data_IF_241198040128
#
_entry.id   IF_241198040128
#
_cell.length_a   1.000
_cell.length_b   1.000
_cell.length_c   1.000
_cell.angle_alpha   90.00
_cell.angle_beta   90.00
_cell.angle_gamma   90.00
#
_symmetry.space_group_name_H-M   'P 1'
#
loop_
_entity.id
_entity.type
_entity.pdbx_description
1 polymer ?
#
# COMPACT_ATOMS: atom_id res chain seq x y z
N UNK A 1 3.31 24.79 7.74
CA UNK A 1 3.83 23.96 7.27
C UNK A 1 2.73 22.68 6.63
N UNK A 2 2.91 22.25 5.90
CA UNK A 2 1.83 21.03 4.89
C UNK A 2 1.99 20.34 6.26
N UNK A 3 1.42 19.63 6.31
CA UNK A 3 1.06 18.17 7.23
C UNK A 3 1.75 17.41 6.56
N UNK A 4 3.50 16.51 6.72
CA UNK A 4 3.36 15.76 5.65
C UNK A 4 2.94 14.20 5.89
N UNK A 5 1.82 14.50 6.48
CA UNK A 5 1.20 13.04 7.45
C UNK A 5 -0.22 12.72 6.59
N UNK A 6 -0.30 12.08 5.99
CA UNK A 6 -1.42 11.11 5.52
C UNK A 6 -2.68 11.52 6.58
N UNK A 7 -3.51 12.66 6.22
CA UNK A 7 -4.81 13.17 6.94
C UNK A 7 -5.44 11.38 7.81
N UNK A 8 -5.96 11.42 9.23
CA UNK A 8 -6.59 10.33 10.00
C UNK A 8 -7.43 11.35 10.67
N UNK A 9 -8.43 10.80 11.10
CA UNK A 9 -9.42 11.24 12.22
C UNK A 9 -10.78 12.06 11.60
N UNK A 10 -10.65 12.97 12.18
CA UNK A 10 -12.09 14.00 11.49
C UNK A 10 -11.36 14.53 10.81
N UNK A 11 -11.99 15.12 9.58
CA UNK A 11 -12.20 15.40 8.31
C UNK A 11 -12.17 17.43 8.78
N UNK A 12 -12.27 17.66 9.62
CA UNK A 12 -12.25 18.87 10.11
C UNK A 12 -11.35 19.59 10.71
N UNK A 13 -10.97 18.92 11.94
CA UNK A 13 -10.19 18.81 13.44
C UNK A 13 -9.69 18.15 13.85
N UNK A 14 -9.08 16.98 13.09
CA UNK A 14 -8.09 15.76 13.43
C UNK A 14 -8.10 14.95 14.49
N UNK A 15 -9.16 15.40 15.07
CA UNK A 15 -9.13 14.38 16.24
C UNK A 15 -9.75 12.73 16.23
N UNK A 16 -9.69 11.90 16.94
CA UNK A 16 -9.53 10.55 16.68
C UNK A 16 -10.68 9.66 17.60
N UNK A 17 -11.01 10.24 18.54
CA UNK A 17 -12.10 10.12 19.29
C UNK A 17 -13.44 10.36 19.25
N UNK A 18 -14.53 9.14 19.51
CA UNK A 18 -16.01 9.21 19.17
C UNK A 18 -16.56 10.03 17.94
N UNK A 19 -15.92 9.10 16.88
CA UNK A 19 -15.97 10.02 15.12
C UNK A 19 -17.80 8.84 14.75
N UNK A 20 -17.79 9.41 14.26
CA UNK A 20 -19.07 9.12 13.11
C UNK A 20 -18.68 8.86 11.89
N UNK A 21 -18.90 7.71 11.45
CA UNK A 21 -18.52 7.87 9.94
C UNK A 21 -19.57 8.36 8.81
N UNK A 22 -18.94 9.14 7.45
CA UNK A 22 -19.68 9.77 6.64
C UNK A 22 -20.75 8.71 6.46
N UNK A 23 -22.43 8.57 6.69
CA UNK A 23 -23.36 8.00 5.76
C UNK A 23 -23.45 7.44 4.23
N UNK A 24 -23.01 9.04 3.76
CA UNK A 24 -22.61 8.85 2.19
C UNK A 24 -21.67 7.75 1.93
N UNK A 25 -20.40 8.27 1.87
CA UNK A 25 -19.02 7.50 1.86
C UNK A 25 -18.47 6.47 2.17
N UNK A 26 -18.96 6.66 3.47
CA UNK A 26 -18.68 5.76 4.65
C UNK A 26 -16.56 5.66 4.52
N UNK A 27 -16.13 6.33 3.96
CA UNK A 27 -14.70 6.28 4.41
C UNK A 27 -14.19 7.70 4.89
N UNK A 28 -15.39 8.41 5.31
CA UNK A 28 -14.50 9.85 5.81
C UNK A 28 -15.60 9.84 7.77
N UNK A 29 -14.73 10.27 8.53
CA UNK A 29 -14.73 10.67 9.46
C UNK A 29 -15.52 12.08 10.24
N UNK A 30 -16.07 11.87 11.25
CA UNK A 30 -16.62 13.56 11.31
C UNK A 30 -16.74 13.41 13.47
N UNK A 31 -16.28 14.38 14.05
CA UNK A 31 -16.89 14.06 15.70
C UNK A 31 -18.19 14.41 15.76
N UNK A 32 -19.04 14.92 14.74
CA UNK A 32 -20.02 15.14 14.89
C UNK A 32 -21.13 15.83 13.07
N UNK A 33 -22.18 16.17 13.42
CA UNK A 33 -23.17 16.86 12.34
C UNK A 33 -22.68 18.00 11.78
N UNK A 34 -22.12 19.09 12.93
CA UNK A 34 -21.21 20.37 12.36
C UNK A 34 -20.15 20.15 11.79
N UNK A 35 -19.40 19.40 12.24
CA UNK A 35 -18.22 19.20 11.53
C UNK A 35 -18.36 18.47 9.89
N UNK A 36 -19.26 17.65 9.50
CA UNK A 36 -19.80 16.59 8.51
C UNK A 36 -20.29 18.49 7.73
N UNK A 37 -21.18 19.26 8.39
CA UNK A 37 -21.84 20.21 7.51
C UNK A 37 -20.78 21.21 6.99
N UNK A 38 -19.92 21.73 7.59
CA UNK A 38 -18.57 22.31 7.46
C UNK A 38 -17.92 22.30 6.42
N UNK A 39 -17.76 20.51 5.98
CA UNK A 39 -16.72 19.82 5.26
C UNK A 39 -17.86 19.22 3.69
N UNK A 40 -18.77 19.81 4.30
CA UNK A 40 -19.72 19.28 3.04
C UNK A 40 -19.62 20.34 1.29
N UNK A 41 -18.73 21.63 1.25
CA UNK A 41 -18.79 22.26 0.52
C UNK A 41 -17.36 21.42 -0.65
N UNK A 42 -16.73 21.12 -0.20
CA UNK A 42 -15.53 20.46 -0.39
C UNK A 42 -15.72 18.93 -0.49
N UNK A 43 -16.53 17.83 0.60
CA UNK A 43 -16.68 16.71 0.24
C UNK A 43 -17.70 16.38 -0.75
N UNK A 44 -18.47 16.99 -1.11
CA UNK A 44 -19.69 16.52 -1.51
C UNK A 44 -20.20 15.59 -2.88
N UNK A 45 -18.85 16.43 -3.88
CA UNK A 45 -19.07 15.73 -5.34
C UNK A 45 -17.97 14.55 -5.00
N UNK A 46 -17.04 14.11 -4.15
CA UNK A 46 -16.31 12.65 -4.19
C UNK A 46 -17.12 11.67 -3.66
N UNK A 47 -17.77 12.72 -2.23
CA UNK A 47 -18.65 11.71 -1.46
C UNK A 47 -19.80 10.78 -2.35
N UNK A 48 -20.72 11.79 -3.11
CA UNK A 48 -21.75 11.10 -4.26
C UNK A 48 -21.00 10.73 -4.91
N UNK A 49 -19.90 10.29 -5.19
CA UNK A 49 -19.30 9.85 -6.01
C UNK A 49 -18.67 7.99 -6.01
N UNK A 50 -18.18 7.96 -4.46
CA UNK A 50 -18.39 6.98 -3.78
C UNK A 50 -19.48 6.19 -3.41
N UNK A 51 -20.46 7.34 -3.20
CA UNK A 51 -21.66 6.06 -2.28
C UNK A 51 -21.67 5.55 -4.11
N UNK A 52 -22.40 6.30 -5.21
CA UNK A 52 -22.72 5.70 -6.50
C UNK A 52 -22.20 4.36 -6.43
N UNK A 53 -20.78 4.45 -6.80
CA UNK A 53 -19.64 3.51 -7.23
C UNK A 53 -19.94 2.64 -6.59
N UNK A 54 -19.90 2.73 -5.17
CA UNK A 54 -20.68 1.84 -3.91
C UNK A 54 -22.19 0.39 -4.28
N UNK A 55 -22.64 1.55 -4.40
CA UNK A 55 -24.31 0.78 -4.60
C UNK A 55 -24.05 0.19 -5.71
N UNK A 56 -23.40 0.49 -6.86
CA UNK A 56 -23.19 -0.47 -7.98
C UNK A 56 -22.33 -1.61 -7.84
N UNK A 57 -21.24 -1.56 -6.88
CA UNK A 57 -20.63 -2.56 -6.33
C UNK A 57 -21.64 -3.37 -5.31
N UNK A 58 -22.37 -3.36 -4.75
CA UNK A 58 -22.97 -3.99 -4.21
C UNK A 58 -24.34 -4.49 -4.46
N UNK A 59 -24.82 -3.68 -5.67
CA UNK A 59 -25.51 -4.24 -6.87
C UNK A 59 -25.34 -5.84 -8.17
N UNK A 60 -24.02 -5.67 -8.28
CA UNK A 60 -23.63 -6.22 -9.19
C UNK A 60 -22.87 -7.80 -7.99
N UNK A 61 -22.73 -7.40 -6.45
CA UNK A 61 -22.42 -8.49 -5.77
C UNK A 61 -23.41 -9.39 -5.34
N UNK A 62 -24.45 -8.82 -5.20
CA UNK A 62 -26.19 -9.13 -4.89
C UNK A 62 -26.69 -10.24 -6.25
N UNK A 63 -25.74 -9.53 -7.40
CA UNK A 63 -26.47 -10.09 -8.14
C UNK A 63 -25.92 -11.33 -8.33
N UNK A 64 -24.48 -11.41 -8.23
CA UNK A 64 -23.92 -13.16 -8.09
C UNK A 64 -24.25 -13.83 -7.22
N UNK A 65 -24.68 -13.32 -6.10
CA UNK A 65 -25.08 -14.62 -4.65
C UNK A 65 -26.18 -14.74 -4.88
N UNK A 66 -27.37 -13.97 -6.29
CA UNK A 66 -28.23 -14.62 -6.48
C UNK A 66 -28.12 -15.79 -7.86
N UNK A 67 -27.39 -15.74 -8.22
CA UNK A 67 -27.69 -16.64 -9.25
C UNK A 67 -27.03 -17.83 -8.93
N UNK A 68 -28.54 -18.55 -9.61
CA UNK A 68 -28.16 -20.74 -9.12
C UNK A 68 -27.51 -21.23 -9.29
N UNK A 69 -26.16 -20.72 -10.34
CA UNK A 69 -24.96 -21.75 -10.94
C UNK A 69 -25.84 -22.33 -11.75
N UNK A 70 -25.01 -22.49 -12.68
CA UNK A 70 -25.53 -22.97 -14.18
C UNK A 70 -23.72 -23.84 -14.75
N UNK A 71 -23.96 -24.17 -15.89
CA UNK A 71 -22.87 -25.01 -16.72
C UNK A 71 -21.24 -24.00 -16.54
N UNK A 72 -21.57 -22.74 -16.53
CA UNK A 72 -20.61 -21.81 -17.33
C UNK A 72 -20.07 -20.85 -15.70
N UNK A 73 -20.94 -21.08 -14.16
CA UNK A 73 -20.67 -20.55 -13.12
C UNK A 73 -21.00 -21.33 -11.95
N UNK A 74 -20.29 -21.59 -10.62
CA UNK A 74 -20.78 -21.91 -9.07
C UNK A 74 -21.94 -21.19 -8.90
N UNK A 75 -22.63 -21.93 -8.14
CA UNK A 75 -23.86 -21.33 -7.08
C UNK A 75 -23.29 -20.55 -6.39
N UNK A 76 -21.89 -20.57 -5.42
CA UNK A 76 -21.41 -19.60 -5.09
C UNK A 76 -19.97 -19.16 -5.51
N UNK A 77 -19.90 -18.19 -6.18
CA UNK A 77 -18.52 -17.74 -7.55
C UNK A 77 -17.64 -17.43 -6.14
N UNK A 78 -17.66 -16.95 -4.95
CA UNK A 78 -16.87 -16.02 -4.16
C UNK A 78 -15.75 -17.08 -3.31
N UNK A 79 -16.56 -18.28 -3.24
CA UNK A 79 -15.97 -19.51 -2.77
C UNK A 79 -15.46 -20.46 -3.74
N UNK A 80 -16.45 -20.76 -4.81
CA UNK A 80 -15.63 -21.81 -5.36
C UNK A 80 -15.42 -21.66 -6.73
N UNK A 81 -15.14 -20.09 -6.78
CA UNK A 81 -14.57 -19.17 -8.05
C UNK A 81 -12.99 -18.78 -7.41
N UNK A 82 -13.06 -18.83 -6.61
CA UNK A 82 -11.41 -18.14 -5.84
C UNK A 82 -9.96 -18.33 -7.02
N UNK A 83 -9.30 -17.92 -7.23
CA UNK A 83 -8.34 -18.20 -8.55
C UNK A 83 -9.01 -18.13 -9.78
N UNK A 84 -10.02 -18.59 -9.87
CA UNK A 84 -10.77 -18.24 -11.72
C UNK A 84 -11.77 -17.70 -11.29
N UNK A 85 -12.05 -16.78 -10.82
CA UNK A 85 -12.97 -15.97 -10.83
C UNK A 85 -13.38 -14.65 -11.93
N UNK A 86 -11.86 -14.11 -12.68
CA UNK A 86 -12.07 -13.63 -14.00
C UNK A 86 -12.42 -14.20 -15.19
N UNK A 87 -12.02 -15.19 -15.01
CA UNK A 87 -12.57 -16.70 -15.98
C UNK A 87 -13.93 -16.95 -16.23
N UNK A 88 -14.91 -16.38 -15.07
CA UNK A 88 -16.39 -16.46 -14.98
C UNK A 88 -16.75 -15.19 -15.37
N UNK A 89 -17.29 -15.12 -16.76
CA UNK A 89 -17.81 -13.60 -17.13
C UNK A 89 -18.60 -12.55 -16.53
N UNK A 90 -19.39 -13.02 -15.68
CA UNK A 90 -20.58 -12.46 -15.30
C UNK A 90 -19.95 -11.83 -14.45
N UNK A 91 -18.85 -12.59 -13.22
CA UNK A 91 -17.81 -11.80 -12.10
C UNK A 91 -17.41 -10.41 -12.85
N UNK A 92 -16.56 -10.32 -14.09
CA UNK A 92 -16.24 -9.70 -14.44
C UNK A 92 -17.22 -7.67 -14.11
N UNK A 93 -18.14 -7.76 -14.00
CA UNK A 93 -18.51 -6.72 -13.77
C UNK A 93 -18.91 -5.78 -12.54
N UNK A 94 -18.53 -7.44 -11.34
CA UNK A 94 -18.41 -6.80 -10.14
C UNK A 94 -17.02 -6.60 -9.63
N UNK A 95 -15.87 -7.21 -10.83
CA UNK A 95 -14.47 -7.18 -10.34
C UNK A 95 -14.32 -5.58 -11.27
N UNK A 96 -15.02 -4.50 -12.09
CA UNK A 96 -14.66 -3.57 -12.60
C UNK A 96 -15.61 -2.71 -11.98
N UNK A 97 -16.94 -2.66 -11.51
CA UNK A 97 -17.51 -1.91 -10.15
C UNK A 97 -16.85 -1.85 -8.64
N UNK A 98 -16.06 -3.35 -8.62
CA UNK A 98 -15.10 -2.89 -7.31
C UNK A 98 -14.29 -1.83 -7.21
N UNK A 99 -13.09 -1.78 -8.38
CA UNK A 99 -12.42 -0.80 -9.16
C UNK A 99 -12.56 0.42 -8.94
N UNK A 100 -13.83 0.56 -10.01
CA UNK A 100 -14.28 2.01 -10.13
C UNK A 100 -14.63 2.56 -8.58
N UNK A 101 -14.93 1.86 -7.55
CA UNK A 101 -14.93 2.25 -6.18
C UNK A 101 -13.69 2.65 -5.44
N UNK A 102 -12.80 1.58 -5.71
CA UNK A 102 -11.60 2.47 -5.53
C UNK A 102 -10.77 3.57 -6.04
N UNK A 103 -11.06 3.91 -7.22
CA UNK A 103 -10.73 5.14 -7.87
C UNK A 103 -11.56 6.40 -7.44
N UNK A 104 -12.78 5.94 -7.13
CA UNK A 104 -13.89 6.78 -6.39
C UNK A 104 -13.38 7.53 -4.81
N UNK A 105 -12.77 6.01 -4.28
CA UNK A 105 -12.51 6.71 -3.15
C UNK A 105 -11.05 7.12 -3.03
N UNK A 106 -9.98 7.20 -4.07
CA UNK A 106 -9.07 7.79 -4.42
C UNK A 106 -9.36 9.33 -4.47
N UNK A 107 -10.23 10.10 -4.57
CA UNK A 107 -10.62 10.86 -4.73
C UNK A 107 -10.66 11.93 -3.25
N UNK A 108 -10.31 11.14 -2.19
CA UNK A 108 -10.33 11.46 -0.65
C UNK A 108 -9.53 11.17 -0.11
N UNK A 109 -8.70 12.43 0.40
CA UNK A 109 -7.17 12.04 0.67
C UNK A 109 -7.24 11.86 2.36
N UNK A 110 -7.13 10.53 2.66
CA UNK A 110 -7.44 10.09 3.98
C UNK A 110 -6.80 9.04 4.18
N UNK A 111 -6.47 8.46 5.67
CA UNK A 111 -6.06 7.02 5.93
C UNK A 111 -6.99 6.41 5.58
N UNK A 112 -8.16 6.44 6.22
CA UNK A 112 -9.27 5.44 5.96
C UNK A 112 -10.03 5.43 4.77
N UNK A 113 -9.43 6.61 3.99
CA UNK A 113 -9.91 5.94 2.65
C UNK A 113 -8.68 5.31 1.98
N UNK A 114 -7.72 5.37 2.50
CA UNK A 114 -6.22 4.27 1.91
C UNK A 114 -6.40 3.26 2.14
N UNK A 115 -6.97 3.10 3.80
CA UNK A 115 -6.95 1.84 3.87
C UNK A 115 -8.12 0.99 3.49
N UNK A 116 -9.36 1.96 3.17
CA UNK A 116 -10.38 1.24 2.16
C UNK A 116 -9.99 0.41 0.81
N UNK A 117 -9.22 1.65 0.33
CA UNK A 117 -8.39 0.97 -0.97
C UNK A 117 -7.96 -0.28 -0.72
N UNK A 118 -6.73 -0.12 -0.24
CA UNK A 118 -5.87 -1.27 0.14
C UNK A 118 -7.06 -2.26 0.18
N UNK A 119 -7.66 -2.88 1.49
CA UNK A 119 -8.78 -3.53 1.61
C UNK A 119 -9.57 -4.08 -0.02
N UNK A 120 -10.08 -3.52 -0.75
CA UNK A 120 -10.77 -3.79 -1.77
C UNK A 120 -9.96 -4.34 -2.88
N UNK A 121 -8.92 -3.92 -2.61
CA UNK A 121 -7.91 -4.25 -3.94
C UNK A 121 -7.15 -4.90 -3.18
N UNK A 122 -6.70 -5.74 -1.84
CA UNK A 122 -6.02 -6.97 -1.37
C UNK A 122 -7.59 -7.73 -1.83
N UNK A 123 -8.61 -8.06 -1.68
CA UNK A 123 -9.96 -9.06 -1.79
C UNK A 123 -10.31 -9.06 -3.10
N UNK A 124 -9.94 -8.32 -4.25
CA UNK A 124 -9.91 -8.18 -5.55
C UNK A 124 -9.03 -9.47 -6.33
N UNK A 125 -7.30 -8.75 -5.40
CA UNK A 125 -6.02 -9.72 -5.37
C UNK A 125 -6.58 -11.72 -5.18
N UNK A 126 -7.30 -11.66 -3.69
CA UNK A 126 -7.72 -12.86 -3.50
C UNK A 126 -8.56 -13.67 -4.49
N UNK A 127 -9.53 -13.02 -4.88
CA UNK A 127 -10.34 -13.50 -6.13
C UNK A 127 -9.70 -14.04 -7.09
N UNK A 128 -8.54 -12.94 -7.74
CA UNK A 128 -8.26 -13.35 -8.64
C UNK A 128 -6.68 -13.11 -8.54
N UNK A 129 -5.84 -14.39 -8.06
CA UNK A 129 -4.58 -14.45 -8.18
C UNK A 129 -3.77 -14.01 -9.43
N UNK A 130 -4.22 -14.19 -10.30
CA UNK A 130 -3.52 -13.79 -11.50
C UNK A 130 -3.54 -11.95 -11.81
N UNK A 131 -3.75 -11.61 -11.30
CA UNK A 131 -4.23 -9.96 -11.36
C UNK A 131 -4.54 -9.14 -12.97
N UNK A 132 -5.36 -10.24 -13.65
CA UNK A 132 -5.94 -9.67 -14.87
C UNK A 132 -6.68 -8.47 -15.35
N UNK A 133 -6.47 -7.50 -13.70
CA UNK A 133 -7.05 -6.39 -14.09
C UNK A 133 -6.09 -5.16 -13.91
N UNK A 134 -4.46 -5.77 -13.44
CA UNK A 134 -3.54 -5.41 -13.04
C UNK A 134 -3.69 -3.61 -11.72
N UNK A 135 -4.73 -4.96 -10.61
CA UNK A 135 -5.07 -3.47 -9.58
C UNK A 135 -3.77 -4.22 -8.55
N UNK A 136 -2.91 -4.70 -8.80
CA UNK A 136 -1.38 -5.25 -8.10
C UNK A 136 -0.59 -4.05 -8.05
N UNK A 137 -0.32 -3.26 -8.91
CA UNK A 137 0.41 -1.96 -9.13
C UNK A 137 0.24 -0.64 -7.99
N UNK A 138 -0.92 -0.82 -7.67
CA UNK A 138 -1.50 0.21 -6.98
C UNK A 138 -1.23 -0.21 -5.27
N UNK A 139 -0.69 -1.62 -5.08
CA UNK A 139 -0.76 -1.81 -3.49
C UNK A 139 0.54 -1.71 -3.25
N UNK A 140 1.24 -1.52 -3.54
CA UNK A 140 2.22 -0.77 -2.65
C UNK A 140 2.44 0.57 -2.65
N UNK A 141 2.06 1.54 -3.54
CA UNK A 141 2.32 2.80 -2.93
C UNK A 141 0.89 3.08 -1.68
N UNK A 142 -0.08 2.05 -1.97
CA UNK A 142 -1.30 2.55 -0.95
C UNK A 142 -0.57 1.80 0.63
N UNK A 143 0.18 1.02 0.62
CA UNK A 143 0.95 0.72 1.68
C UNK A 143 1.85 1.35 2.47
N UNK A 144 2.51 1.76 1.29
CA UNK A 144 3.94 3.29 1.85
C UNK A 144 3.09 4.48 2.56
N UNK A 145 1.64 4.39 1.71
CA UNK A 145 1.11 5.88 2.32
C UNK A 145 0.39 5.59 3.73
N UNK A 146 0.26 4.56 4.15
CA UNK A 146 -0.26 3.54 5.28
C UNK A 146 0.61 3.54 6.34
N UNK A 147 2.19 4.11 6.08
CA UNK A 147 3.47 3.63 6.99
C UNK A 147 3.69 1.82 7.07
N UNK A 148 2.78 1.25 6.14
CA UNK A 148 3.29 -0.46 6.02
C UNK A 148 3.99 -0.95 5.47
N UNK A 149 5.61 -0.28 5.71
CA UNK A 149 6.61 -0.37 5.27
C UNK A 149 7.24 -2.03 4.61
N UNK A 150 7.16 -2.77 5.81
CA UNK A 150 7.49 -4.51 5.65
C UNK A 150 6.65 -4.88 4.55
N UNK A 151 5.24 -5.05 4.63
CA UNK A 151 4.48 -5.66 4.18
C UNK A 151 4.38 -4.95 2.42
N UNK A 152 4.78 -3.74 2.06
CA UNK A 152 5.09 -3.14 0.92
C UNK A 152 6.22 -4.08 0.52
N UNK A 153 7.25 -4.24 0.90
CA UNK A 153 8.71 -4.91 1.07
C UNK A 153 7.74 -5.87 0.32
N UNK A 154 7.70 -6.90 1.74
CA UNK A 154 7.39 -8.29 1.34
C UNK A 154 6.53 -8.67 -0.13
N UNK A 155 5.41 -7.96 -0.05
CA UNK A 155 4.48 -7.62 -1.31
C UNK A 155 5.40 -7.98 -2.64
N UNK A 156 6.35 -6.26 -2.73
CA UNK A 156 6.93 -6.14 -4.26
C UNK A 156 7.70 -7.25 -4.10
N UNK A 157 8.65 -7.72 -3.36
CA UNK A 157 9.53 -9.25 -3.19
C UNK A 157 8.71 -10.41 -3.58
N UNK A 158 7.57 -10.75 -2.90
CA UNK A 158 6.75 -11.87 -3.30
C UNK A 158 6.64 -11.85 -4.93
N UNK A 159 6.24 -10.80 -5.72
CA UNK A 159 5.46 -10.84 -7.14
C UNK A 159 7.33 -10.84 -7.69
N UNK A 160 8.34 -10.17 -7.23
CA UNK A 160 9.38 -10.70 -8.23
C UNK A 160 9.61 -12.27 -7.59
N UNK A 161 9.60 -12.78 -6.52
CA UNK A 161 10.03 -14.45 -6.60
C UNK A 161 9.21 -15.10 -7.27
N UNK A 162 7.54 -14.89 -7.40
CA UNK A 162 6.70 -15.58 -7.95
C UNK A 162 6.65 -16.02 -9.48
N UNK A 163 7.14 -14.19 -10.02
CA UNK A 163 7.82 -14.63 -11.58
C UNK A 163 8.72 -14.85 -12.10
N UNK A 164 9.87 -15.35 -11.01
CA UNK A 164 10.99 -15.87 -11.85
C UNK A 164 10.53 -17.49 -11.95
N UNK A 165 9.33 -18.30 -11.60
CA UNK A 165 8.36 -19.58 -11.79
C UNK A 165 7.56 -19.53 -13.10
N UNK A 166 7.90 -19.84 -13.74
CA UNK A 166 7.17 -19.63 -15.47
C UNK A 166 5.82 -20.48 -15.29
N UNK A 167 5.73 -21.46 -14.28
CA UNK A 167 4.77 -22.79 -14.27
C UNK A 167 4.10 -22.40 -12.59
N UNK A 168 4.17 -21.10 -11.86
CA UNK A 168 2.95 -20.94 -11.06
C UNK A 168 1.65 -21.03 -11.61
N UNK A 169 0.67 -21.99 -11.36
CA UNK A 169 -0.61 -21.63 -11.56
C UNK A 169 -1.38 -20.84 -10.22
N UNK A 170 -1.86 -19.52 -11.56
CA UNK A 170 -2.64 -18.44 -10.37
C UNK A 170 -3.65 -19.24 -10.13
N UNK A 171 -4.23 -20.04 -10.73
CA UNK A 171 -5.69 -20.63 -10.41
C UNK A 171 -5.46 -21.94 -9.06
N UNK A 172 -4.32 -22.69 -8.57
CA UNK A 172 -4.57 -23.24 -7.90
C UNK A 172 -4.01 -22.30 -6.19
N UNK A 173 -5.48 -22.66 -5.28
CA UNK A 173 -5.65 -22.00 -4.62
C UNK A 173 -4.79 -22.86 -3.00
N UNK A 174 -4.14 -23.85 -3.10
CA UNK A 174 -3.31 -24.22 -2.61
C UNK A 174 -2.06 -24.15 -2.39
N UNK A 175 -1.52 -23.23 -3.67
CA UNK A 175 -0.48 -22.95 -3.96
C UNK A 175 -0.03 -21.45 -2.50
N UNK A 176 1.11 -21.78 -2.11
CA UNK A 176 1.91 -20.12 -1.53
C UNK A 176 1.34 -18.90 -2.45
N UNK A 177 0.60 -17.91 -1.70
CA UNK A 177 0.25 -16.54 -2.15
C UNK A 177 0.45 -15.74 -1.26
N UNK A 178 1.41 -14.71 -1.60
CA UNK A 178 1.74 -13.39 -0.69
C UNK A 178 2.55 -13.78 0.69
N UNK A 179 2.60 -14.69 0.84
CA UNK A 179 3.52 -15.52 2.14
C UNK A 179 4.90 -15.00 2.30
N UNK A 180 5.94 -14.32 1.70
CA UNK A 180 6.80 -13.90 2.69
C UNK A 180 6.46 -12.84 3.44
N UNK A 181 7.13 -12.92 4.11
CA UNK A 181 6.55 -12.26 5.54
C UNK A 181 8.13 -11.59 6.32
N UNK A 182 8.18 -10.81 6.49
CA UNK A 182 9.64 -9.95 7.08
C UNK A 182 10.87 -10.45 6.58
N UNK A 183 10.63 -10.25 5.21
CA UNK A 183 11.80 -10.18 4.71
C UNK A 183 13.03 -9.07 4.51
N UNK A 184 14.58 -8.97 4.48
CA UNK A 184 15.09 -7.98 4.98
C UNK A 184 15.25 -7.06 3.86
N UNK A 185 14.24 -6.08 4.52
CA UNK A 185 14.18 -4.53 3.41
C UNK A 185 15.25 -3.82 3.09
N UNK A 186 16.98 -4.44 3.70
CA UNK A 186 17.94 -3.77 2.94
C UNK A 186 18.44 -4.97 2.55
N UNK A 187 18.13 -5.74 1.83
CA UNK A 187 19.08 -6.60 1.50
C UNK A 187 19.29 -6.47 -0.48
N UNK A 188 20.01 -6.64 -0.67
CA UNK A 188 20.69 -6.49 -2.23
C UNK A 188 19.43 -6.34 -3.02
N UNK A 189 19.46 -5.18 -3.88
CA UNK A 189 18.00 -4.75 -4.73
C UNK A 189 18.42 -5.33 -6.67
N UNK A 190 19.53 -6.33 -6.81
CA UNK A 190 20.20 -6.75 -7.69
C UNK A 190 18.86 -7.44 -8.77
N UNK A 191 17.91 -8.27 -7.55
CA UNK A 191 16.99 -9.25 -8.52
C UNK A 191 15.80 -8.34 -8.66
N UNK A 192 15.72 -6.91 -8.07
CA UNK A 192 14.50 -6.24 -8.49
C UNK A 192 15.32 -5.43 -9.63
N UNK A 193 16.15 -5.73 -10.26
CA UNK A 193 16.73 -4.71 -11.76
C UNK A 193 16.74 -6.03 -13.03
N UNK A 194 15.52 -6.83 -12.89
CA UNK A 194 15.64 -7.72 -13.94
C UNK A 194 14.49 -7.14 -15.35
N UNK A 195 13.77 -7.48 -16.20
CA UNK A 195 12.98 -7.03 -17.34
C UNK A 195 11.97 -7.37 -17.45
N UNK A 196 11.05 -7.61 -15.96
CA UNK A 196 9.43 -8.11 -16.10
C UNK A 196 9.18 -7.45 -14.98
N UNK A 197 9.44 -6.67 -14.25
CA UNK A 197 8.92 -5.92 -13.53
C UNK A 197 7.57 -4.66 -13.88
N UNK A 198 7.02 -3.68 -12.60
CA UNK A 198 5.59 -3.27 -13.26
C UNK A 198 6.60 -1.69 -12.83
N UNK A 199 6.69 -0.79 -13.14
CA UNK A 199 7.54 0.67 -13.11
C UNK A 199 6.64 1.04 -11.84
N UNK A 200 5.51 0.60 -11.63
CA UNK A 200 4.62 1.19 -10.18
C UNK A 200 5.25 0.50 -9.34
N UNK A 201 5.65 -1.28 -9.21
CA UNK A 201 6.18 -1.71 -7.97
C UNK A 201 8.12 -0.62 -7.49
N UNK A 202 8.44 -1.04 -9.01
CA UNK A 202 10.00 0.13 -9.14
C UNK A 202 10.05 1.23 -8.51
N UNK A 203 9.27 1.77 -8.80
CA UNK A 203 9.27 3.24 -8.27
C UNK A 203 8.60 3.24 -6.86
N UNK A 204 7.90 2.46 -6.18
CA UNK A 204 7.85 2.35 -4.88
C UNK A 204 8.56 1.57 -4.27
N UNK A 205 9.12 0.50 -4.32
CA UNK A 205 10.63 0.35 -3.96
C UNK A 205 11.51 1.39 -3.57
N UNK A 206 11.85 2.07 -4.65
CA UNK A 206 12.83 3.09 -4.48
C UNK A 206 12.88 4.22 -3.88
N UNK A 207 11.00 4.75 -4.06
CA UNK A 207 10.65 5.46 -2.38
C UNK A 207 10.83 4.58 -1.32
N UNK A 208 10.43 3.73 -1.00
CA UNK A 208 10.91 2.91 0.64
C UNK A 208 12.16 3.03 0.89
N UNK A 209 12.95 2.43 -0.17
CA UNK A 209 14.71 2.89 0.41
C UNK A 209 15.06 4.23 0.80
N UNK A 210 14.65 4.87 -0.24
CA UNK A 210 15.22 6.67 -0.20
C UNK A 210 14.55 7.04 1.38
N UNK A 211 12.99 6.61 1.83
CA UNK A 211 12.36 6.51 3.53
C UNK A 211 13.22 6.32 4.11
N UNK A 212 13.94 4.96 4.11
CA UNK A 212 14.74 4.31 4.79
C UNK A 212 16.30 5.07 5.30
N UNK A 213 16.58 5.05 4.07
CA UNK A 213 17.87 6.06 3.77
C UNK A 213 17.88 7.22 5.19
N UNK A 214 16.16 8.04 4.66
CA UNK A 214 16.14 9.85 4.83
C UNK A 214 16.70 9.54 6.47
N UNK A 215 15.49 8.27 7.08
CA UNK A 215 15.52 7.83 8.37
C UNK A 215 17.27 7.66 9.21
N UNK A 216 17.84 6.56 8.38
CA UNK A 216 18.88 6.42 8.69
C UNK A 216 19.56 7.75 9.26
N UNK A 217 19.84 8.60 8.03
CA UNK A 217 20.50 9.90 8.11
C UNK A 217 20.26 10.48 9.22
N UNK A 218 19.07 10.84 9.71
CA UNK A 218 18.27 11.34 10.46
C UNK A 218 19.01 10.71 12.15
N UNK A 219 18.99 9.59 11.96
CA UNK A 219 19.47 9.03 13.43
C UNK A 219 20.68 9.10 13.39
N UNK A 220 21.51 9.12 12.65
CA UNK A 220 23.02 9.41 12.33
C UNK A 220 23.21 10.66 13.03
N UNK A 221 22.30 11.81 12.50
CA UNK A 221 23.01 13.23 12.45
C UNK A 221 22.33 13.43 13.85
N UNK A 222 21.20 12.98 14.23
CA UNK A 222 20.49 13.27 15.76
C UNK A 222 21.71 12.87 16.81
N UNK A 223 22.04 11.76 16.69
CA UNK A 223 23.33 11.19 17.68
C UNK A 223 24.74 12.18 17.31
N UNK A 224 25.24 12.38 16.12
CA UNK A 224 26.11 13.04 16.12
C UNK A 224 26.09 14.68 16.98
N UNK A 225 25.15 15.17 16.52
CA UNK A 225 24.59 16.40 17.43
C UNK A 225 24.37 16.00 18.98
N UNK A 226 24.14 15.07 19.50
CA UNK A 226 23.46 15.01 20.91
C UNK A 226 24.59 14.09 21.36
N UNK A 227 24.89 12.67 21.07
CA UNK A 227 25.55 11.71 21.90
C UNK A 227 26.10 11.83 22.72
N UNK A 228 26.88 13.06 22.98
CA UNK A 228 28.11 13.38 23.92
C UNK A 228 27.36 15.22 24.32
N UNK A 229 26.44 14.93 24.51
CA UNK A 229 25.86 16.52 25.07
C UNK A 229 24.55 15.74 25.85
N UNK A 230 23.77 15.17 26.05
CA UNK A 230 22.75 14.23 26.78
C UNK A 230 23.01 12.83 27.05
N UNK A 231 22.71 12.35 28.13
CA UNK A 231 23.22 11.34 28.78
C UNK A 231 21.98 10.11 27.57
N UNK A 232 22.78 9.01 27.64
CA UNK A 232 22.35 7.61 26.55
C UNK A 232 20.73 7.55 26.91
N UNK A 233 19.74 7.69 28.27
CA UNK A 233 18.72 7.41 28.67
C UNK A 233 17.89 8.60 27.12
N UNK A 234 18.16 9.67 27.47
CA UNK A 234 17.94 10.96 27.17
C UNK A 234 17.96 10.87 25.67
N UNK A 235 19.08 10.27 25.09
CA UNK A 235 19.18 10.36 23.62
C UNK A 235 18.78 8.65 22.93
N UNK A 236 18.63 8.17 23.67
CA UNK A 236 17.65 6.55 23.19
C UNK A 236 16.25 7.52 22.81
N UNK A 237 15.71 7.92 23.88
CA UNK A 237 14.05 8.54 24.02
C UNK A 237 14.23 9.08 22.34
N UNK A 238 15.19 10.49 22.46
CA UNK A 238 14.83 10.78 20.84
C UNK A 238 15.28 9.68 20.07
N UNK A 239 16.23 9.59 20.10
CA UNK A 239 16.10 8.44 18.81
C UNK A 239 15.22 7.31 18.16
N UNK A 240 14.43 7.06 19.48
CA UNK A 240 13.36 6.65 19.25
C UNK A 240 12.03 7.03 18.14
N UNK A 241 11.94 8.32 18.51
CA UNK A 241 11.06 9.15 17.94
C UNK A 241 11.89 9.82 16.41
N UNK A 242 12.95 9.57 15.89
CA UNK A 242 13.47 9.91 14.89
C UNK A 242 13.05 9.21 13.63
N UNK A 243 12.97 7.83 13.77
CA UNK A 243 12.63 7.03 12.09
C UNK A 243 11.03 7.31 12.12
N UNK A 244 10.66 7.79 11.09
CA UNK A 244 9.48 7.97 10.47
C UNK A 244 8.85 6.04 9.81
N UNK A 245 9.70 5.52 9.29
CA UNK A 245 9.28 4.13 9.21
C UNK A 245 9.15 3.08 10.35
N UNK A 246 8.36 2.57 10.36
CA UNK A 246 8.17 1.23 11.82
C UNK A 246 9.17 0.37 11.36
N UNK A 247 9.76 -0.24 9.94
CA UNK A 247 10.79 -1.10 9.91
C UNK A 247 11.80 -0.86 10.27
N UNK A 248 12.39 0.44 10.23
CA UNK A 248 13.30 1.25 11.07
C UNK A 248 13.51 1.11 12.37
N UNK A 249 12.10 1.31 12.96
CA UNK A 249 12.30 1.61 14.18
C UNK A 249 12.10 -0.03 14.75
N UNK A 250 11.49 -1.07 14.39
CA UNK A 250 11.93 -2.24 14.47
C UNK A 250 13.10 -2.82 14.97
N UNK A 251 14.14 -2.39 13.64
CA UNK A 251 15.75 -3.41 13.78
C UNK A 251 16.58 -2.31 14.42
N UNK A 252 16.49 -3.54 15.65
CA UNK A 252 17.49 -3.23 17.17
C UNK A 252 18.76 -3.03 16.67
N UNK A 253 19.05 -3.98 15.58
CA UNK A 253 20.92 -3.29 15.42
C UNK A 253 20.90 -2.10 14.60
N UNK A 254 19.92 -1.29 14.15
CA UNK A 254 20.01 0.00 13.54
C UNK A 254 20.00 0.94 14.84
N UNK A 255 18.50 1.06 15.48
CA UNK A 255 18.30 1.48 16.61
C UNK A 255 19.56 2.03 17.48
N UNK A 256 19.96 0.26 17.73
CA UNK A 256 21.29 0.67 18.52
C UNK A 256 22.63 0.69 18.49
N UNK A 257 22.35 0.44 17.27
CA UNK A 257 23.91 0.10 16.53
C UNK A 257 24.98 1.59 16.61
N UNK A 258 26.31 1.43 16.57
CA UNK A 258 27.24 2.27 16.81
C UNK A 258 26.99 3.05 15.09
N UNK A 259 27.46 4.38 15.66
CA UNK A 259 27.70 4.97 14.29
C UNK A 259 28.13 4.81 13.13
N UNK A 260 29.36 3.41 13.18
CA UNK A 260 30.32 2.52 12.13
C UNK A 260 29.26 1.26 11.51
N UNK A 261 28.16 1.24 11.77
CA UNK A 261 26.83 0.32 11.55
C UNK A 261 26.17 1.15 10.79
N UNK A 262 25.63 2.47 11.61
CA UNK A 262 24.86 2.98 10.70
C UNK A 262 25.02 3.81 9.55
N UNK A 263 26.47 4.33 9.39
CA UNK A 263 27.13 4.73 8.47
C UNK A 263 27.79 3.69 7.28
N UNK A 264 27.70 2.51 7.57
CA UNK A 264 27.85 1.26 6.45
C UNK A 264 26.28 1.39 6.37
N UNK A 265 25.43 1.06 6.56
CA UNK A 265 23.90 0.31 6.25
C UNK A 265 23.83 2.20 5.22
N UNK A 266 24.03 3.21 5.75
CA UNK A 266 23.64 4.64 4.84
C UNK A 266 24.01 4.29 3.37
N UNK A 267 25.68 3.96 3.46
CA UNK A 267 26.26 4.30 2.46
C UNK A 267 25.45 2.78 1.05
N UNK A 268 25.44 1.46 1.76
CA UNK A 268 24.48 0.47 1.29
C UNK A 268 23.21 1.42 0.78
N UNK A 269 22.61 2.18 1.46
CA UNK A 269 21.17 2.49 0.88
C UNK A 269 21.39 3.08 -0.35
N UNK A 270 22.01 4.23 -0.38
CA UNK A 270 22.44 5.17 -1.19
C UNK A 270 23.05 4.62 -2.23
N UNK A 271 23.73 3.28 -2.24
CA UNK A 271 24.21 2.52 -3.75
C UNK A 271 22.98 1.93 -4.05
N UNK A 272 21.93 1.16 -3.15
CA UNK A 272 21.00 0.86 -4.03
C UNK A 272 19.83 1.39 -4.38
N UNK A 273 20.02 2.91 -4.02
CA UNK A 273 18.96 3.96 -4.27
C UNK A 273 19.50 4.45 -5.88
N UNK A 274 20.54 4.31 -6.05
CA UNK A 274 21.52 4.92 -7.65
C UNK A 274 21.60 3.98 -8.58
N UNK A 275 21.49 2.63 -8.12
CA UNK A 275 20.78 1.36 -8.74
C UNK A 275 19.48 0.96 -9.10
N UNK A 276 18.20 1.68 -8.55
CA UNK A 276 16.83 1.71 -8.55
C UNK A 276 17.05 2.57 -9.69
N UNK A 277 17.45 3.91 -9.32
CA UNK A 277 16.80 5.72 -10.02
C UNK A 277 17.70 5.41 -11.49
N UNK A 278 19.25 4.46 -11.37
CA UNK A 278 19.64 4.46 -12.84
C UNK A 278 18.72 3.32 -13.71
N UNK A 279 18.24 2.35 -13.13
CA UNK A 279 17.34 1.69 -14.34
C UNK A 279 16.05 2.12 -14.34
N UNK A 280 15.17 2.98 -13.42
CA UNK A 280 14.25 4.14 -13.59
C UNK A 280 14.40 4.89 -14.41
N UNK A 281 15.78 5.58 -14.91
CA UNK A 281 16.18 5.86 -15.78
C UNK A 281 16.33 5.60 -17.76
N UNK A 282 16.13 4.35 -17.37
CA UNK A 282 16.35 3.23 -18.65
C UNK A 282 15.18 3.38 -19.35
N UNK A 283 14.37 3.21 -18.49
CA UNK A 283 12.79 3.37 -19.03
C UNK A 283 12.30 4.29 -20.00
N UNK A 284 11.72 3.65 -21.16
CA UNK A 284 11.17 4.80 -22.13
C UNK A 284 10.54 5.21 -22.11
N UNK A 285 10.33 7.20 -22.65
CA UNK A 285 9.11 7.61 -21.59
C UNK A 285 7.92 7.08 -21.98
N UNK A 286 7.71 6.73 -23.34
CA UNK A 286 6.44 6.55 -23.75
C UNK A 286 5.65 5.51 -22.98
N UNK A 287 6.48 4.09 -22.28
CA UNK A 287 6.11 3.42 -21.01
C UNK A 287 5.07 4.18 -19.90
N UNK A 288 5.25 5.48 -19.64
CA UNK A 288 5.33 5.95 -18.17
C UNK A 288 3.33 6.71 -18.32
N UNK A 289 3.00 6.68 -19.89
CA UNK A 289 1.64 7.65 -20.22
C UNK A 289 0.67 5.99 -20.11
N UNK A 290 0.91 4.76 -19.36
CA UNK A 290 -0.39 3.88 -20.14
C UNK A 290 0.15 2.79 -19.12
N UNK A 291 0.77 2.79 -17.43
CA UNK A 291 0.96 2.58 -16.80
C UNK A 291 0.51 3.43 -15.44
#
# INVERSE_FOLDING_TARGET
>A
MLSKVLPSGCGVCGQHKGLLRCSGCKVLLYCGRDHQAADRPSHKSACSTVRRSRVTMEEEEQALHNHPGDFMMPEDPFTNGVGHFWGLFETRDYMRARFALVEAMAKINSAESVEAQLGHLMDMLRLCRGDNMGVGDLVPALMLRLNKDQECYDFIKWWVVVSENPHYDWGDTSLPYLDIKNADVLEPVDRFCGQFHALSHFSTLTLLKIKLLLDLTRLEQSYSSLGTIVPREILDIIQSSVPHSPAVRAKHDIMNGGCDTRTTMIQRLKAQVDTLYSQLSLIPRWDIAHS
#
